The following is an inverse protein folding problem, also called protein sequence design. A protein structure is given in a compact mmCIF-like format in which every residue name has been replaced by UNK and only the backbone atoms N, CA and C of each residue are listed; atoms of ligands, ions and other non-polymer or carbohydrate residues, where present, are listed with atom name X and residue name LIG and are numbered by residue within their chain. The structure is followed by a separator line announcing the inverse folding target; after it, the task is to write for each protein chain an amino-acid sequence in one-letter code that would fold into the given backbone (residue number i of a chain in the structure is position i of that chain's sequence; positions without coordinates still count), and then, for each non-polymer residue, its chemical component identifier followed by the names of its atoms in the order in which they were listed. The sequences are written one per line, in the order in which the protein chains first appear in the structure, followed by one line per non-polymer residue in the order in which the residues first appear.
data_IF_452097618095
#
_entry.id   IF_452097618095
#
_cell.length_a   1.000
_cell.length_b   1.000
_cell.length_c   1.000
_cell.angle_alpha   90.00
_cell.angle_beta   90.00
_cell.angle_gamma   90.00
#
_symmetry.space_group_name_H-M   'P 1'
#
loop_
_entity.id
_entity.type
_entity.pdbx_description
1 polymer ?
#
# COMPACT_ATOMS: atom_id res chain seq x y z
N UNK A 1 -9.98 3.02 -7.28
CA UNK A 1 -8.36 2.29 -7.03
C UNK A 1 -9.11 1.48 -5.73
N UNK A 2 -9.22 2.34 -4.60
CA UNK A 2 -9.17 2.18 -3.14
C UNK A 2 -10.21 1.26 -3.16
N UNK A 3 -11.87 1.57 -3.48
CA UNK A 3 -13.01 1.18 -3.29
C UNK A 3 -13.09 -0.39 -3.73
N UNK A 4 -12.28 -0.48 -5.12
CA UNK A 4 -12.24 -2.04 -5.76
C UNK A 4 -11.48 -2.12 -4.69
N UNK A 5 -10.51 -2.49 -3.84
CA UNK A 5 -9.34 -3.02 -3.32
C UNK A 5 -10.19 -3.41 -1.99
N UNK A 6 -10.88 -2.28 -1.69
CA UNK A 6 -11.20 -2.19 -0.27
C UNK A 6 -12.64 -3.61 -0.03
N UNK A 7 -13.63 -3.04 -0.81
CA UNK A 7 -14.87 -3.87 -0.83
C UNK A 7 -15.04 -4.73 -1.46
N UNK A 8 -14.39 -4.87 -3.45
CA UNK A 8 -14.68 -5.94 -3.84
C UNK A 8 -14.18 -6.73 -3.61
N UNK A 9 -14.94 -8.12 -4.56
CA UNK A 9 -14.40 -9.50 -4.28
C UNK A 9 -13.06 -9.56 -4.95
N UNK A 10 -12.23 -10.13 -4.31
CA UNK A 10 -11.11 -9.90 -4.43
C UNK A 10 -10.73 -11.94 -5.61
N UNK A 11 -11.84 -12.38 -5.22
CA UNK A 11 -11.71 -13.53 -6.41
C UNK A 11 -11.22 -13.29 -8.02
N UNK A 12 -12.01 -12.28 -8.23
CA UNK A 12 -12.30 -11.94 -9.68
C UNK A 12 -10.93 -11.34 -10.11
N UNK A 13 -10.11 -11.77 -11.02
CA UNK A 13 -8.73 -10.84 -10.99
C UNK A 13 -8.61 -9.32 -11.71
N UNK A 14 -10.00 -8.69 -11.96
CA UNK A 14 -10.35 -7.23 -12.24
C UNK A 14 -10.03 -6.28 -11.04
N UNK A 15 -10.55 -7.48 -9.97
CA UNK A 15 -10.80 -6.12 -8.44
C UNK A 15 -9.26 -6.02 -7.92
N UNK A 16 -8.07 -7.21 -8.68
CA UNK A 16 -6.85 -7.23 -8.11
C UNK A 16 -6.16 -6.30 -9.15
N UNK A 17 -5.97 -6.89 -10.50
CA UNK A 17 -5.12 -5.83 -11.24
C UNK A 17 -5.35 -4.69 -11.81
N UNK A 18 -6.96 -4.16 -11.51
CA UNK A 18 -7.44 -2.64 -11.89
C UNK A 18 -6.18 -1.79 -10.66
N UNK A 19 -6.43 -1.68 -9.26
CA UNK A 19 -5.57 -1.23 -8.56
C UNK A 19 -4.28 -1.69 -8.26
N UNK A 20 -3.61 -2.77 -9.00
CA UNK A 20 -2.22 -3.12 -8.90
C UNK A 20 -1.97 -2.49 -10.04
N UNK A 21 -2.33 -2.63 -11.12
CA UNK A 21 -1.35 -1.97 -12.43
C UNK A 21 -2.34 -0.95 -13.24
N UNK A 22 -3.08 -0.99 -13.49
CA UNK A 22 -3.95 0.17 -14.48
C UNK A 22 -4.19 1.47 -13.90
N UNK A 23 -4.72 1.53 -12.22
CA UNK A 23 -4.61 2.87 -11.55
C UNK A 23 -3.36 3.42 -11.69
N UNK A 24 -2.58 2.33 -11.00
CA UNK A 24 -1.43 3.22 -11.02
C UNK A 24 -0.61 3.57 -11.78
N UNK A 25 -0.78 2.81 -12.87
CA UNK A 25 0.34 2.99 -14.22
C UNK A 25 -0.06 4.21 -14.86
N UNK A 26 -2.22 4.59 -14.63
CA UNK A 26 -2.21 5.78 -15.38
C UNK A 26 -1.73 7.00 -14.56
N UNK A 27 -1.85 6.72 -13.14
CA UNK A 27 -1.31 8.38 -12.72
C UNK A 27 -0.17 8.18 -12.90
N UNK A 28 0.68 7.24 -12.69
CA UNK A 28 2.21 7.41 -13.01
C UNK A 28 2.44 7.73 -14.62
N UNK A 29 1.99 7.48 -15.55
CA UNK A 29 1.69 8.67 -16.60
C UNK A 29 1.56 9.70 -16.89
N UNK A 30 0.47 9.98 -15.64
CA UNK A 30 0.46 11.77 -15.34
C UNK A 30 1.43 12.49 -14.92
N UNK A 31 1.88 11.77 -13.56
CA UNK A 31 3.01 12.01 -12.83
C UNK A 31 4.36 12.79 -14.19
N UNK A 32 4.70 11.59 -14.82
CA UNK A 32 5.67 11.63 -15.92
C UNK A 32 5.39 12.92 -16.26
N UNK A 33 4.00 12.83 -17.56
CA UNK A 33 3.76 14.17 -18.21
C UNK A 33 3.95 15.45 -17.50
N UNK A 34 3.71 15.49 -15.84
CA UNK A 34 3.64 16.53 -14.76
C UNK A 34 5.03 17.17 -14.82
N UNK A 35 6.12 15.74 -14.74
CA UNK A 35 7.58 16.06 -14.26
C UNK A 35 8.71 16.81 -16.09
N UNK A 36 8.05 15.65 -16.52
CA UNK A 36 9.10 16.21 -18.11
C UNK A 36 8.38 17.34 -18.35
N UNK A 37 7.16 17.82 -18.48
CA UNK A 37 6.73 19.12 -18.36
C UNK A 37 7.17 20.32 -17.96
N UNK A 38 6.97 20.17 -16.64
CA UNK A 38 6.79 21.49 -15.96
C UNK A 38 8.56 21.59 -15.14
N UNK A 39 8.84 20.40 -14.78
CA UNK A 39 10.20 20.20 -13.26
C UNK A 39 11.19 21.03 -13.86
N UNK A 40 11.72 21.32 -15.21
CA UNK A 40 12.95 21.78 -15.30
C UNK A 40 12.97 23.56 -14.79
N UNK A 41 11.51 24.46 -15.35
CA UNK A 41 10.94 25.53 -14.78
C UNK A 41 10.78 26.10 -13.59
N UNK A 42 10.91 24.98 -12.36
CA UNK A 42 10.69 25.34 -11.00
C UNK A 42 11.19 25.24 -10.42
N UNK A 43 11.56 26.38 -8.81
CA UNK A 43 12.26 26.94 -8.05
C UNK A 43 12.57 25.66 -7.44
N UNK A 44 13.68 25.49 -6.15
CA UNK A 44 13.90 24.48 -5.05
C UNK A 44 14.18 23.18 -6.24
N UNK A 45 14.03 22.03 -4.69
CA UNK A 45 14.99 20.74 -5.15
C UNK A 45 14.97 19.86 -3.78
N UNK A 46 15.86 19.23 -4.00
CA UNK A 46 15.90 17.81 -2.86
C UNK A 46 17.21 18.22 -2.00
N UNK A 47 17.89 19.26 -1.85
CA UNK A 47 18.84 18.87 -1.28
C UNK A 47 18.40 19.80 0.11
N UNK A 48 17.76 20.30 0.19
CA UNK A 48 17.46 20.93 1.68
C UNK A 48 15.99 21.12 2.52
N UNK A 49 15.21 21.11 3.23
CA UNK A 49 13.89 21.20 3.48
C UNK A 49 13.32 22.49 3.09
N UNK A 50 14.48 23.66 2.95
CA UNK A 50 14.00 24.82 2.46
C UNK A 50 13.45 25.15 1.24
N UNK A 51 14.13 23.79 0.53
CA UNK A 51 14.45 24.01 -1.38
C UNK A 51 13.34 22.79 -1.31
N UNK A 52 12.92 21.89 -0.94
CA UNK A 52 11.80 20.76 -0.86
C UNK A 52 10.55 22.15 -0.76
N UNK A 53 10.16 23.08 0.14
CA UNK A 53 9.53 24.05 0.88
C UNK A 53 8.76 24.73 -0.42
N UNK A 54 10.20 25.24 -0.75
CA UNK A 54 9.91 25.89 -2.27
C UNK A 54 9.67 25.53 -3.71
N UNK A 55 10.18 23.95 -3.78
CA UNK A 55 9.39 23.07 -4.40
C UNK A 55 7.94 22.95 -4.69
N UNK A 56 7.78 22.47 -3.26
CA UNK A 56 6.25 22.20 -3.09
C UNK A 56 4.95 23.47 -3.19
N UNK A 57 5.71 24.78 -2.79
CA UNK A 57 4.88 26.07 -3.34
C UNK A 57 4.69 26.24 -5.17
N UNK A 58 5.21 25.49 -5.90
CA UNK A 58 4.70 25.53 -7.13
C UNK A 58 3.45 24.41 -7.24
N UNK A 59 2.39 24.68 -7.72
CA UNK A 59 0.95 24.11 -7.80
C UNK A 59 1.07 23.13 -8.57
N UNK A 60 1.92 22.63 -9.71
CA UNK A 60 2.57 21.73 -10.44
C UNK A 60 3.27 20.34 -10.12
N UNK A 61 4.47 21.05 -9.40
CA UNK A 61 5.34 20.20 -8.61
C UNK A 61 4.51 19.27 -7.19
N UNK A 62 3.50 20.69 -6.54
CA UNK A 62 2.39 19.88 -5.55
C UNK A 62 1.54 18.58 -6.32
N UNK A 63 0.79 18.77 -7.30
CA UNK A 63 0.06 18.22 -7.96
C UNK A 63 0.81 16.96 -8.18
N UNK A 64 2.28 16.91 -8.59
CA UNK A 64 3.10 15.64 -8.75
C UNK A 64 3.05 15.19 -7.77
N UNK A 65 3.43 15.52 -7.05
CA UNK A 65 3.57 15.11 -5.29
C UNK A 65 2.18 14.24 -5.03
N UNK A 66 1.79 14.75 -5.11
CA UNK A 66 0.17 14.92 -4.75
C UNK A 66 -0.28 12.87 -5.56
N UNK A 67 -0.14 13.38 -7.20
CA UNK A 67 -0.41 11.79 -7.66
C UNK A 67 0.61 10.96 -7.86
N UNK A 68 1.86 11.19 -7.22
CA UNK A 68 2.87 9.94 -6.93
C UNK A 68 2.19 9.58 -5.43
N UNK A 69 2.05 10.09 -4.26
CA UNK A 69 1.66 9.64 -3.14
C UNK A 69 0.54 8.30 -3.57
N UNK A 70 -0.28 8.74 -4.30
CA UNK A 70 -1.97 8.31 -4.39
C UNK A 70 -1.19 6.76 -5.18
N UNK A 71 -0.66 6.69 -6.45
CA UNK A 71 -0.27 5.86 -7.13
C UNK A 71 0.93 4.68 -6.27
N UNK A 72 1.70 4.99 -5.98
CA UNK A 72 2.36 3.94 -4.51
C UNK A 72 1.40 3.71 -3.83
N UNK A 73 0.89 4.57 -3.16
CA UNK A 73 -0.13 4.46 -1.89
C UNK A 73 -0.98 3.11 -2.41
N UNK A 74 -1.63 2.86 -3.60
CA UNK A 74 -2.71 2.16 -4.23
C UNK A 74 -1.85 0.84 -4.61
N UNK A 75 -0.61 1.04 -4.47
CA UNK A 75 0.14 -0.26 -5.21
C UNK A 75 0.54 -0.94 -4.15
N UNK A 76 1.16 -0.34 -3.02
CA UNK A 76 1.68 -1.05 -1.95
C UNK A 76 0.38 -1.58 -0.68
N UNK A 77 -0.63 -0.92 -0.93
CA UNK A 77 -1.93 -1.05 -0.27
C UNK A 77 -2.34 -2.34 -1.38
N UNK A 78 -2.22 -2.43 -2.33
CA UNK A 78 -2.26 -3.76 -3.40
C UNK A 78 -1.82 -4.90 -2.98
N UNK A 79 -0.68 -5.05 -2.72
CA UNK A 79 0.12 -5.88 -2.57
C UNK A 79 0.52 -6.23 -0.83
N UNK A 80 0.38 -5.20 -0.20
CA UNK A 80 0.13 -5.37 1.43
C UNK A 80 -1.53 -6.17 1.69
N UNK A 81 -2.89 -5.83 0.79
CA UNK A 81 -3.92 -6.59 1.04
C UNK A 81 -3.79 -8.07 0.13
N UNK A 82 -2.97 -8.24 -0.95
CA UNK A 82 -2.55 -9.70 -1.30
C UNK A 82 -2.09 -10.37 -0.27
N UNK A 83 -0.86 -9.85 0.79
CA UNK A 83 0.08 -10.32 1.56
C UNK A 83 -1.14 -11.20 2.43
N UNK A 84 -1.86 -10.25 3.08
CA UNK A 84 -2.97 -10.22 4.26
C UNK A 84 -4.30 -11.60 3.59
N UNK A 85 -4.34 -11.34 2.61
CA UNK A 85 -5.18 -12.53 2.07
C UNK A 85 -4.63 -14.12 2.39
N UNK A 86 -3.26 -14.33 1.80
CA UNK A 86 -1.81 -15.40 1.91
C UNK A 86 -2.15 -15.82 3.30
N UNK A 87 -2.15 -14.74 4.26
CA UNK A 87 -1.98 -14.99 5.73
C UNK A 87 -3.50 -15.35 6.04
N UNK A 88 -4.22 -15.30 6.01
CA UNK A 88 -5.47 -15.62 6.36
C UNK A 88 -6.67 -14.28 7.15
N UNK A 89 -5.88 -12.93 6.76
CA UNK A 89 -6.52 -11.79 7.47
C UNK A 89 -7.77 -12.32 7.30
N UNK A 90 -9.15 -11.87 7.96
CA UNK A 90 -10.09 -11.25 7.62
C UNK A 90 -10.27 -9.75 6.90
N UNK A 91 -11.04 -10.15 6.18
CA UNK A 91 -11.68 -8.61 5.41
C UNK A 91 -11.58 -7.16 6.28
N UNK A 92 -12.93 -7.61 7.49
CA UNK A 92 -12.52 -6.60 8.38
C UNK A 92 -11.64 -6.01 9.30
N UNK A 93 -10.48 -6.77 9.04
CA UNK A 93 -9.28 -6.38 9.52
C UNK A 93 -8.76 -5.47 8.54
N UNK A 94 -8.31 -6.20 7.09
CA UNK A 94 -8.02 -5.79 6.55
C UNK A 94 -8.24 -4.03 6.26
N UNK A 95 -9.43 -4.17 6.34
CA UNK A 95 -10.28 -2.50 6.12
C UNK A 95 -9.68 -1.13 6.54
N UNK A 96 -10.04 -1.25 7.81
CA UNK A 96 -9.33 0.19 8.49
C UNK A 96 -7.20 -0.20 8.35
N UNK A 97 -7.19 -1.14 8.22
CA UNK A 97 -5.51 -1.14 7.52
C UNK A 97 -5.32 -0.28 6.35
N UNK A 98 -5.94 -1.12 5.09
CA UNK A 98 -5.85 -0.03 3.77
C UNK A 98 -6.23 1.04 3.78
N UNK A 99 -7.37 1.43 4.95
CA UNK A 99 -7.48 2.78 5.22
C UNK A 99 -6.66 3.58 5.87
N UNK A 100 -5.49 3.15 5.89
CA UNK A 100 -4.42 3.44 6.71
C UNK A 100 -3.06 3.85 5.93
N UNK A 101 -3.32 3.07 5.30
CA UNK A 101 -1.98 2.80 4.10
C UNK A 101 -2.68 4.22 3.04
N UNK A 102 -3.96 4.45 2.47
CA UNK A 102 -4.53 4.83 1.91
C UNK A 102 -4.25 6.93 3.11
N UNK A 103 -4.57 7.09 3.88
CA UNK A 103 -4.73 8.09 4.70
C UNK A 103 -3.48 8.28 5.35
N UNK A 104 -2.13 8.03 5.36
CA UNK A 104 -0.97 7.83 5.93
C UNK A 104 0.30 6.93 5.61
N UNK A 105 -0.10 6.53 4.16
CA UNK A 105 1.07 5.60 3.24
C UNK A 105 1.49 4.52 3.85
N UNK A 106 3.38 5.15 4.81
CA UNK A 106 4.07 4.48 5.70
C UNK A 106 3.83 3.82 6.64
N UNK A 107 3.32 4.81 7.71
CA UNK A 107 2.28 4.42 8.67
C UNK A 107 1.51 2.64 8.85
N UNK A 108 0.51 3.26 8.10
CA UNK A 108 -0.74 2.01 7.66
C UNK A 108 0.42 0.48 7.25
N UNK A 109 1.40 1.06 6.21
CA UNK A 109 2.20 -0.25 5.96
C UNK A 109 2.80 -1.17 6.53
N UNK A 110 3.60 -0.06 7.66
CA UNK A 110 4.01 -0.59 9.27
C UNK A 110 2.95 -1.39 9.91
N UNK A 111 1.83 -1.10 9.85
CA UNK A 111 0.70 -2.25 10.85
C UNK A 111 0.18 -3.25 9.91
N UNK A 112 0.22 -3.01 8.89
CA UNK A 112 0.34 -3.97 7.57
C UNK A 112 1.36 -5.24 7.98
N UNK A 113 2.28 -4.66 7.86
CA UNK A 113 3.12 -5.88 7.64
C UNK A 113 3.75 -6.35 9.27
N UNK A 114 3.52 -5.67 10.55
CA UNK A 114 3.30 -5.86 11.48
C UNK A 114 2.13 -6.88 11.85
N UNK A 115 0.81 -6.70 11.33
CA UNK A 115 0.02 -7.75 11.21
C UNK A 115 0.27 -9.07 10.52
N UNK A 116 1.00 -8.99 9.82
CA UNK A 116 1.15 -10.16 8.97
C UNK A 116 2.59 -10.74 9.15
N UNK A 117 3.21 -10.52 9.90
CA UNK A 117 4.21 -11.12 10.80
C UNK A 117 3.62 -11.52 11.68
N UNK A 118 2.87 -10.83 12.49
CA UNK A 118 2.75 -11.65 14.13
C UNK A 118 1.37 -12.57 13.47
N UNK A 119 1.09 -13.05 13.02
CA UNK A 119 0.16 -14.43 12.39
C UNK A 119 1.53 -15.13 11.76
N UNK A 120 2.20 -15.00 10.91
CA UNK A 120 2.90 -16.19 10.27
C UNK A 120 3.84 -16.41 11.84
N UNK A 121 3.79 -15.80 12.40
CA UNK A 121 4.87 -16.30 13.90
C UNK A 121 3.92 -17.36 14.83
N UNK A 122 2.54 -17.06 14.33
CA UNK A 122 2.11 -18.19 15.35
C UNK A 122 1.55 -19.32 14.80
N UNK A 123 0.95 -19.16 13.63
CA UNK A 123 1.01 -20.83 12.77
C UNK A 123 1.85 -22.18 13.49
N UNK A 124 3.59 -21.89 13.24
CA UNK A 124 4.11 -22.97 13.61
C UNK A 124 4.43 -23.45 15.17
N UNK A 125 3.63 -22.66 16.15
CA UNK A 125 3.50 -22.66 17.65
C UNK A 125 2.13 -23.54 17.83
N UNK A 126 1.20 -23.13 17.13
CA UNK A 126 0.00 -24.05 16.61
C UNK A 126 -0.32 -25.28 16.74
N UNK A 127 0.32 -25.66 15.13
CA UNK A 127 1.17 -27.03 14.92
C UNK A 127 1.87 -27.76 15.60
N UNK A 128 2.78 -27.10 16.69
CA UNK A 128 3.28 -27.86 17.57
C UNK A 128 2.93 -28.23 18.91
N UNK A 129 1.43 -27.61 19.10
CA UNK A 129 0.79 -27.83 20.69
C UNK A 129 -0.54 -28.91 19.97
N UNK A 130 -0.47 -29.12 18.84
CA UNK A 130 -1.74 -29.92 17.90
C UNK A 130 -1.28 -30.82 18.11
N UNK A 131 -0.06 -31.28 17.42
CA UNK A 131 1.48 -32.61 17.40
C UNK A 131 1.58 -33.28 19.23
N UNK A 132 1.90 -32.09 19.80
CA UNK A 132 2.35 -32.61 21.35
C UNK A 132 0.83 -33.49 21.89
N UNK A 133 -0.48 -32.51 21.29
CA UNK A 133 -1.62 -33.10 22.04
C UNK A 133 -1.95 -34.00 21.72
N UNK A 134 -1.73 -34.72 20.32
CA UNK A 134 -1.74 -36.13 20.12
C UNK A 134 -1.22 -37.37 20.41
N UNK A 135 0.06 -36.97 20.92
CA UNK A 135 1.39 -37.43 21.20
C UNK A 135 1.43 -38.11 22.84
N UNK A 136 0.23 -37.58 23.61
CA UNK A 136 -0.38 -37.55 24.94
C UNK A 136 -1.44 -38.37 24.63
N UNK A 137 -2.30 -38.88 23.71
CA UNK A 137 -3.37 -39.23 23.91
C UNK A 137 -2.94 -40.65 23.71
N UNK A 138 -1.89 -41.36 23.38
CA UNK A 138 -1.83 -43.08 23.20
C UNK A 138 -0.77 -43.15 24.13
#
# INVERSE_FOLDING_TARGET
GWALLILGPRRFIWFTAVPLWIVPAGLSMVYAVIVLSRFAGVDGGFDSLASVALLMSDDWALLGGWVHFLAFDLFVGTVMAARMDRANVGRVVQAPILLAIFMFGPFGFVIAALTELGLRTRLPLQSRFLKGAQDVSV
#
